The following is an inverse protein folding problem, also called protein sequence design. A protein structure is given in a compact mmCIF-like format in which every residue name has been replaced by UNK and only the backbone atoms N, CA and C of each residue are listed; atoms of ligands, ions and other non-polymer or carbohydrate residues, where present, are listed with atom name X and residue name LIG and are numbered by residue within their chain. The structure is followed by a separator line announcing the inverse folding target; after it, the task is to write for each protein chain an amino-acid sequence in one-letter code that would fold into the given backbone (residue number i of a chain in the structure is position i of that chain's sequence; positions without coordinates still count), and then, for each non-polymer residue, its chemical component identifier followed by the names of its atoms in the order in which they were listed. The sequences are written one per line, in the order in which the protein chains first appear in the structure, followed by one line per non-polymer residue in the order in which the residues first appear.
data_IF_895300054104
#
_entry.id   IF_895300054104
#
_cell.length_a   1.000
_cell.length_b   1.000
_cell.length_c   1.000
_cell.angle_alpha   90.00
_cell.angle_beta   90.00
_cell.angle_gamma   90.00
#
_symmetry.space_group_name_H-M   'P 1'
#
loop_
_entity.id
_entity.type
_entity.pdbx_description
1 polymer ?
#
# COMPACT_ATOMS: atom_id res chain seq x y z
N UNK A 1 -42.74 -8.09 28.51
CA UNK A 1 -42.50 -6.98 29.18
C UNK A 1 -41.23 -7.81 30.01
N UNK A 2 -41.44 -8.91 31.16
CA UNK A 2 -40.59 -9.19 32.42
C UNK A 2 -39.67 -10.07 31.76
N UNK A 3 -40.13 -10.49 30.98
CA UNK A 3 -39.14 -12.11 30.31
C UNK A 3 -37.65 -11.48 29.23
N UNK A 4 -38.36 -10.13 28.80
CA UNK A 4 -37.17 -9.37 27.98
C UNK A 4 -36.23 -8.64 28.67
N UNK A 5 -36.87 -7.91 30.20
CA UNK A 5 -35.70 -7.39 30.79
C UNK A 5 -34.50 -8.60 31.64
N UNK A 6 -35.40 -9.27 32.40
CA UNK A 6 -34.80 -10.97 32.64
C UNK A 6 -33.29 -11.25 31.80
N UNK A 7 -33.73 -11.25 30.60
CA UNK A 7 -33.16 -11.63 29.43
C UNK A 7 -31.88 -10.83 29.66
N UNK A 8 -32.31 -9.19 29.13
CA UNK A 8 -31.29 -8.21 29.39
C UNK A 8 -30.18 -8.29 30.62
N UNK A 9 -30.97 -8.60 31.60
CA UNK A 9 -30.46 -8.30 33.06
C UNK A 9 -29.04 -9.41 33.53
N UNK A 10 -29.73 -10.73 32.87
CA UNK A 10 -29.04 -11.96 32.32
C UNK A 10 -27.37 -11.73 31.81
N UNK A 11 -27.91 -11.04 30.30
CA UNK A 11 -27.02 -10.75 29.16
C UNK A 11 -26.11 -9.61 29.91
N UNK A 12 -26.35 -9.13 30.87
CA UNK A 12 -25.03 -7.64 31.24
C UNK A 12 -24.83 -8.74 32.45
N UNK A 13 -25.79 -9.40 33.41
CA UNK A 13 -24.62 -10.14 34.12
C UNK A 13 -23.62 -11.00 33.87
N UNK A 14 -23.64 -11.69 32.97
CA UNK A 14 -22.70 -12.53 32.18
C UNK A 14 -21.58 -11.92 31.44
N UNK A 15 -22.24 -10.87 30.44
CA UNK A 15 -20.86 -9.57 30.20
C UNK A 15 -20.17 -9.23 31.65
N UNK A 16 -20.25 -8.67 32.95
CA UNK A 16 -19.73 -8.39 33.65
C UNK A 16 -18.51 -9.60 34.58
N UNK A 17 -19.56 -10.83 34.17
CA UNK A 17 -19.04 -12.13 34.92
C UNK A 17 -18.05 -12.51 34.42
N UNK A 18 -18.20 -12.47 32.91
CA UNK A 18 -17.14 -12.43 31.84
C UNK A 18 -15.95 -11.59 32.07
N UNK A 19 -15.95 -10.28 32.23
CA UNK A 19 -15.31 -9.78 32.62
C UNK A 19 -14.39 -9.45 33.78
N UNK A 20 -15.01 -9.59 34.87
CA UNK A 20 -14.33 -10.30 35.96
C UNK A 20 -13.63 -11.37 36.10
N UNK A 21 -14.22 -12.32 35.57
CA UNK A 21 -13.28 -13.65 35.66
C UNK A 21 -12.05 -13.07 34.71
N UNK A 22 -12.19 -12.64 33.35
CA UNK A 22 -11.07 -11.62 32.55
C UNK A 22 -9.69 -11.30 33.24
N UNK A 23 -10.24 -10.43 34.27
CA UNK A 23 -9.20 -9.46 35.13
C UNK A 23 -8.65 -10.23 36.07
N UNK A 24 -9.63 -11.20 36.90
CA UNK A 24 -8.81 -12.12 37.74
C UNK A 24 -7.88 -13.17 36.76
N UNK A 25 -8.02 -13.31 35.64
CA UNK A 25 -7.13 -14.15 34.92
C UNK A 25 -5.88 -13.68 34.16
N UNK A 26 -5.70 -12.28 34.58
CA UNK A 26 -4.65 -11.19 33.58
C UNK A 26 -3.16 -11.63 34.01
N UNK A 27 -2.37 -12.49 33.11
CA UNK A 27 -1.72 -12.93 33.42
C UNK A 27 -0.13 -11.76 33.71
N UNK A 28 -0.36 -10.78 34.29
CA UNK A 28 0.34 -10.13 34.58
C UNK A 28 0.67 -9.72 36.00
N UNK A 29 2.16 -9.96 36.92
CA UNK A 29 2.35 -9.98 37.81
C UNK A 29 2.16 -9.02 38.58
N UNK A 30 2.09 -8.64 39.79
CA UNK A 30 1.45 -7.46 40.66
C UNK A 30 2.62 -6.30 40.59
N UNK A 31 4.10 -6.96 40.23
CA UNK A 31 4.52 -5.59 40.06
C UNK A 31 5.01 -4.80 39.04
N UNK A 32 3.98 -5.17 37.69
CA UNK A 32 3.89 -4.63 36.48
C UNK A 32 2.83 -4.43 36.00
N UNK A 33 1.79 -4.29 37.05
CA UNK A 33 0.12 -3.99 37.02
C UNK A 33 0.21 -2.47 36.81
N UNK A 34 1.61 -1.55 37.40
CA UNK A 34 1.20 -0.33 36.98
C UNK A 34 1.87 0.00 35.79
N UNK A 35 2.94 -0.53 35.11
CA UNK A 35 2.57 -0.38 33.30
C UNK A 35 2.12 -0.66 32.64
N UNK A 36 1.48 -2.25 32.89
CA UNK A 36 1.21 -3.07 31.86
C UNK A 36 -0.78 -3.47 32.41
N UNK A 37 -1.34 -3.66 31.37
CA UNK A 37 -3.13 -3.76 31.38
C UNK A 37 -3.64 -4.94 31.00
N UNK A 38 -4.56 -6.01 31.44
CA UNK A 38 -5.26 -6.28 30.35
C UNK A 38 -6.38 -5.83 29.78
N UNK A 39 -7.02 -5.85 28.81
CA UNK A 39 -8.66 -5.26 28.86
C UNK A 39 -9.44 -6.00 27.33
N UNK A 40 -10.47 -5.87 27.63
CA UNK A 40 -11.61 -6.63 26.50
C UNK A 40 -12.04 -5.45 25.64
N UNK A 41 -12.11 -5.74 24.09
CA UNK A 41 -12.81 -5.12 23.77
C UNK A 41 -14.36 -4.90 23.38
N UNK A 42 -14.79 -4.15 23.09
CA UNK A 42 -16.53 -4.23 22.94
C UNK A 42 -17.06 -5.48 21.84
N UNK A 43 -15.97 -5.92 20.93
CA UNK A 43 -16.26 -7.04 20.27
C UNK A 43 -15.69 -8.42 20.99
N UNK A 44 -15.21 -8.31 22.07
CA UNK A 44 -15.00 -9.31 23.30
C UNK A 44 -13.32 -9.96 22.86
N UNK A 45 -12.60 -9.12 22.29
CA UNK A 45 -10.99 -9.75 22.03
C UNK A 45 -10.29 -8.96 23.55
N UNK A 46 -9.82 -10.08 24.06
CA UNK A 46 -8.71 -9.58 24.91
C UNK A 46 -7.25 -9.54 24.98
N UNK A 47 -6.89 -8.51 24.86
CA UNK A 47 -5.56 -7.78 24.86
C UNK A 47 -4.57 -7.93 26.52
N UNK A 48 -3.40 -7.82 26.33
CA UNK A 48 -2.53 -7.67 26.95
C UNK A 48 -1.66 -6.12 26.46
N UNK A 49 -1.78 -5.21 27.17
CA UNK A 49 -1.67 -3.63 26.67
C UNK A 49 0.21 -3.02 27.34
N UNK A 50 1.38 -3.22 27.08
CA UNK A 50 2.44 -2.83 27.51
C UNK A 50 3.36 -1.88 26.61
N UNK A 51 2.50 -1.20 25.56
CA UNK A 51 3.01 0.06 25.17
C UNK A 51 3.40 1.28 25.78
N UNK A 52 4.97 1.69 25.32
CA UNK A 52 5.29 3.42 25.79
C UNK A 52 5.70 3.77 27.24
N UNK A 53 5.75 2.14 27.90
CA UNK A 53 6.19 2.37 29.54
C UNK A 53 7.33 2.20 29.87
N UNK A 54 8.46 2.62 29.02
CA UNK A 54 9.93 2.37 28.86
C UNK A 54 10.14 0.75 29.65
N UNK A 55 9.96 0.18 29.56
CA UNK A 55 10.22 -1.17 29.79
C UNK A 55 11.49 -1.11 29.18
N UNK A 56 12.60 -2.00 29.90
CA UNK A 56 13.86 -2.39 29.71
C UNK A 56 13.75 -4.00 29.14
N UNK A 57 13.39 -5.20 29.75
CA UNK A 57 13.10 -6.25 29.66
C UNK A 57 11.86 -6.14 29.01
N UNK A 58 11.36 -7.32 28.98
CA UNK A 58 10.20 -8.25 28.47
C UNK A 58 9.51 -8.92 30.22
N UNK A 59 8.49 -8.24 30.35
CA UNK A 59 7.72 -8.84 31.29
C UNK A 59 7.76 -10.44 31.57
N UNK A 60 8.06 -10.81 33.28
CA UNK A 60 7.38 -12.13 33.05
C UNK A 60 5.72 -12.19 33.16
N UNK A 61 5.64 -13.72 32.37
CA UNK A 61 3.61 -13.18 32.53
C UNK A 61 3.54 -14.82 33.19
N UNK A 62 2.51 -14.22 34.31
CA UNK A 62 1.88 -15.58 34.71
C UNK A 62 1.11 -16.97 33.67
N UNK A 63 0.96 -18.48 33.96
CA UNK A 63 0.42 -18.85 33.21
C UNK A 63 -0.93 -18.83 33.54
N UNK A 64 -1.42 -18.61 31.99
CA UNK A 64 -2.80 -18.34 31.62
C UNK A 64 -3.61 -19.22 31.05
N UNK A 65 -4.54 -19.67 30.74
CA UNK A 65 -5.32 -21.01 30.14
C UNK A 65 -6.11 -19.78 28.97
N UNK A 66 -6.57 -18.60 28.94
CA UNK A 66 -6.95 -18.04 28.44
C UNK A 66 -6.05 -17.69 26.97
N UNK A 67 -6.37 -18.09 25.59
CA UNK A 67 -5.86 -17.47 24.42
C UNK A 67 -6.35 -15.81 23.97
N UNK A 68 -4.78 -15.47 24.68
CA UNK A 68 -4.69 -13.82 24.43
C UNK A 68 -4.99 -13.48 22.75
N UNK A 69 -5.54 -12.47 22.09
CA UNK A 69 -6.03 -12.15 20.74
C UNK A 69 -4.32 -11.48 20.39
N UNK A 70 -4.26 -10.43 21.67
CA UNK A 70 -3.25 -9.36 21.45
C UNK A 70 -2.28 -8.82 22.68
N UNK A 71 -1.20 -8.52 22.30
CA UNK A 71 -0.05 -8.12 22.91
C UNK A 71 0.53 -7.25 22.44
N UNK A 72 0.90 -5.89 23.04
CA UNK A 72 1.43 -5.11 22.31
C UNK A 72 2.45 -4.78 23.27
N UNK A 73 3.73 -4.67 23.17
CA UNK A 73 5.07 -4.29 23.80
C UNK A 73 5.85 -3.13 22.72
N UNK A 74 4.52 -1.97 21.73
CA UNK A 74 5.65 -1.67 21.04
C UNK A 74 5.82 -0.38 21.89
N UNK A 75 7.05 0.72 21.18
CA UNK A 75 7.67 1.89 21.66
C UNK A 75 7.88 1.84 23.14
N UNK A 76 9.02 0.53 23.50
CA UNK A 76 9.46 0.56 24.68
C UNK A 76 10.96 0.32 25.07
N UNK A 77 12.06 0.50 25.71
CA UNK A 77 13.30 0.38 25.21
C UNK A 77 14.41 -1.19 25.50
N UNK A 78 13.65 -2.21 25.33
CA UNK A 78 13.84 -3.54 25.22
C UNK A 78 14.99 -3.78 23.84
N UNK A 79 16.03 -4.06 24.40
CA UNK A 79 17.30 -4.38 23.75
C UNK A 79 17.81 -6.15 23.68
N UNK A 80 17.04 -6.69 24.33
CA UNK A 80 17.05 -8.38 24.04
C UNK A 80 16.37 -8.96 24.29
N UNK A 81 15.71 -9.80 23.57
CA UNK A 81 14.69 -10.82 23.87
C UNK A 81 15.43 -11.87 24.75
N UNK A 82 15.29 -12.51 25.55
CA UNK A 82 15.71 -13.87 25.88
C UNK A 82 15.01 -15.15 25.65
N UNK A 83 15.71 -16.24 25.93
CA UNK A 83 14.94 -16.91 25.31
C UNK A 83 13.90 -17.65 26.45
N UNK A 84 12.86 -17.90 26.14
CA UNK A 84 11.41 -17.85 26.33
C UNK A 84 10.74 -17.12 27.19
N UNK A 85 11.29 -15.76 26.65
CA UNK A 85 10.57 -14.62 27.28
C UNK A 85 9.14 -14.15 27.04
N UNK A 86 8.77 -15.45 26.61
CA UNK A 86 6.87 -15.35 26.51
C UNK A 86 5.86 -16.55 27.05
N UNK A 87 6.85 -17.28 28.23
CA UNK A 87 6.66 -18.71 28.94
C UNK A 87 5.49 -18.10 29.51
N UNK A 88 4.14 -19.12 29.43
CA UNK A 88 2.85 -18.93 30.24
C UNK A 88 1.96 -18.02 29.47
N UNK A 89 1.79 -17.69 28.17
CA UNK A 89 1.44 -17.42 27.25
C UNK A 89 0.89 -17.97 26.15
N UNK A 90 -0.61 -17.88 25.68
CA UNK A 90 -1.10 -18.08 24.88
C UNK A 90 -1.93 -16.82 23.80
N UNK A 91 -0.61 -16.92 22.66
CA UNK A 91 -0.99 -15.25 21.66
C UNK A 91 -1.27 -15.55 20.75
N UNK A 92 -2.33 -14.68 20.05
CA UNK A 92 -2.46 -14.60 17.90
C UNK A 92 -2.18 -13.81 17.77
N UNK A 93 -1.70 -12.87 18.43
CA UNK A 93 -0.97 -11.36 17.58
C UNK A 93 -0.13 -10.92 18.75
N UNK A 94 1.82 -10.58 18.39
CA UNK A 94 2.47 -9.70 18.96
C UNK A 94 3.01 -8.54 18.30
N UNK A 95 2.68 -7.78 18.82
CA UNK A 95 3.18 -6.27 18.36
C UNK A 95 3.98 -5.78 19.17
N UNK A 96 5.46 -5.88 18.68
CA UNK A 96 6.94 -5.49 19.09
C UNK A 96 7.53 -4.56 18.28
N UNK A 97 7.00 -3.62 18.35
CA UNK A 97 7.80 -2.16 17.39
C UNK A 97 8.71 -1.69 17.80
N UNK A 98 9.40 -0.60 17.31
CA UNK A 98 10.00 0.46 17.84
C UNK A 98 10.61 0.49 19.46
N UNK A 99 11.34 -1.09 19.36
CA UNK A 99 12.07 -1.35 20.54
C UNK A 99 13.43 -0.97 20.23
N UNK A 100 14.95 -0.71 20.88
CA UNK A 100 16.12 -1.12 20.25
C UNK A 100 16.88 -2.52 20.24
N UNK A 101 16.17 -3.35 19.52
CA UNK A 101 16.09 -4.81 19.88
C UNK A 101 17.69 -4.63 19.12
N UNK A 102 18.96 -5.67 20.08
CA UNK A 102 20.24 -5.79 19.43
C UNK A 102 20.45 -7.09 19.42
N UNK A 103 19.90 -8.10 20.10
CA UNK A 103 19.86 -9.50 20.40
C UNK A 103 18.18 -9.79 20.66
N UNK A 104 18.19 -11.00 19.78
CA UNK A 104 16.85 -12.39 20.25
C UNK A 104 17.98 -13.61 20.16
N UNK A 105 17.96 -14.09 21.27
CA UNK A 105 18.25 -15.58 22.12
C UNK A 105 17.83 -16.56 20.97
N UNK A 106 17.85 -17.71 20.99
CA UNK A 106 17.82 -19.10 20.59
C UNK A 106 16.18 -19.38 21.13
N UNK A 107 15.07 -19.97 20.96
CA UNK A 107 14.15 -19.93 21.63
C UNK A 107 13.12 -19.16 22.09
N UNK A 108 13.67 -17.85 21.70
CA UNK A 108 13.08 -16.86 22.00
C UNK A 108 11.55 -16.47 22.00
N UNK A 109 11.09 -17.13 20.96
CA UNK A 109 9.72 -17.34 20.40
C UNK A 109 8.68 -18.65 21.12
N UNK A 110 9.47 -19.70 21.04
CA UNK A 110 9.43 -21.16 21.39
C UNK A 110 7.73 -21.29 22.21
N UNK A 111 7.56 -20.45 23.26
CA UNK A 111 6.51 -20.90 23.63
C UNK A 111 5.14 -19.95 22.93
N UNK A 112 5.09 -19.29 21.92
CA UNK A 112 4.35 -18.93 21.23
C UNK A 112 4.21 -19.77 19.87
N UNK A 113 4.46 -20.86 19.83
CA UNK A 113 4.48 -21.71 18.16
C UNK A 113 3.48 -22.21 17.87
N UNK A 114 2.72 -22.33 18.71
CA UNK A 114 1.21 -23.18 18.80
C UNK A 114 0.24 -22.25 18.25
N UNK A 115 0.45 -20.99 18.84
CA UNK A 115 -0.77 -19.94 18.41
C UNK A 115 -0.24 -18.88 17.90
N UNK A 116 0.53 -18.43 17.51
CA UNK A 116 0.91 -17.44 17.39
C UNK A 116 0.83 -17.27 15.69
N UNK A 117 -0.09 -16.23 14.94
CA UNK A 117 -0.98 -16.20 13.58
C UNK A 117 -0.12 -14.84 13.09
N UNK A 118 -0.06 -14.04 14.20
CA UNK A 118 0.33 -12.41 13.21
C UNK A 118 1.63 -11.54 14.39
N UNK A 119 2.75 -11.48 13.57
CA UNK A 119 3.91 -11.13 14.49
C UNK A 119 4.65 -9.98 13.24
N UNK A 120 4.25 -9.04 14.34
CA UNK A 120 4.57 -7.56 13.80
C UNK A 120 5.76 -7.04 14.75
N UNK A 121 7.41 -6.60 13.93
CA UNK A 121 8.31 -6.81 14.77
C UNK A 121 9.19 -5.11 14.22
N UNK A 122 9.58 -4.38 14.79
CA UNK A 122 10.43 -3.69 14.21
C UNK A 122 11.34 -2.97 15.53
N UNK A 123 12.94 -2.98 15.06
CA UNK A 123 13.65 -1.88 15.65
C UNK A 123 13.53 -0.60 15.73
N UNK A 124 14.19 0.24 16.45
CA UNK A 124 14.07 1.31 16.11
C UNK A 124 15.46 2.00 15.25
N UNK A 125 16.33 1.10 15.40
CA UNK A 125 17.64 0.94 14.42
C UNK A 125 17.96 0.05 13.79
N UNK A 126 18.55 0.22 12.51
CA UNK A 126 19.10 -0.93 11.84
C UNK A 126 20.04 -2.26 12.82
N UNK A 127 19.62 -3.09 13.25
CA UNK A 127 20.00 -3.83 13.82
C UNK A 127 21.09 -4.59 13.11
N UNK A 128 22.62 -4.43 12.82
CA UNK A 128 23.32 -5.53 12.66
C UNK A 128 24.04 -6.86 13.29
N UNK A 129 23.01 -7.17 14.28
CA UNK A 129 23.18 -8.29 14.84
C UNK A 129 22.01 -8.99 14.33
N UNK A 130 20.70 -8.32 13.83
CA UNK A 130 19.48 -9.03 13.83
C UNK A 130 19.80 -9.78 11.72
N UNK A 131 20.25 -10.71 11.71
CA UNK A 131 20.56 -11.12 10.29
C UNK A 131 19.72 -12.12 9.75
N UNK A 132 19.75 -12.77 8.74
CA UNK A 132 19.49 -13.71 7.97
C UNK A 132 18.77 -15.01 8.96
N UNK A 133 19.85 -15.16 9.73
CA UNK A 133 20.10 -16.46 10.95
C UNK A 133 18.76 -15.99 11.15
N UNK A 134 18.47 -15.19 12.38
CA UNK A 134 17.67 -14.36 13.12
C UNK A 134 16.46 -14.41 12.41
N UNK A 135 15.86 -14.08 11.40
CA UNK A 135 15.14 -13.96 10.57
C UNK A 135 14.47 -15.25 10.43
N UNK A 136 15.58 -16.44 9.84
CA UNK A 136 15.20 -17.97 9.81
C UNK A 136 15.14 -18.64 10.59
N UNK A 137 15.46 -17.97 11.97
CA UNK A 137 15.15 -18.81 13.44
C UNK A 137 14.08 -18.19 13.51
N UNK A 138 12.92 -17.27 13.48
CA UNK A 138 11.61 -16.77 13.96
C UNK A 138 10.99 -17.92 12.95
N UNK A 139 11.35 -17.63 11.42
CA UNK A 139 10.16 -18.57 11.14
C UNK A 139 10.38 -20.30 11.90
N UNK A 140 11.36 -20.46 12.32
CA UNK A 140 11.39 -22.53 12.40
C UNK A 140 10.84 -22.80 14.34
N UNK A 141 10.59 -20.94 14.60
CA UNK A 141 10.29 -21.18 16.29
C UNK A 141 8.46 -20.86 16.14
N UNK A 142 7.81 -20.10 15.10
CA UNK A 142 6.44 -19.83 14.74
C UNK A 142 5.98 -20.55 13.65
N UNK A 143 5.76 -21.31 13.34
CA UNK A 143 5.45 -22.46 12.02
C UNK A 143 3.75 -21.92 11.78
N UNK A 144 3.08 -21.53 12.68
CA UNK A 144 1.86 -21.47 12.46
C UNK A 144 1.41 -19.66 11.88
N UNK A 145 2.38 -18.67 11.79
CA UNK A 145 2.12 -17.37 11.15
C UNK A 145 1.82 -17.59 9.83
N UNK A 146 0.65 -16.73 9.68
CA UNK A 146 -0.23 -15.65 9.01
C UNK A 146 0.25 -14.60 7.89
N UNK A 147 1.20 -13.80 8.75
CA UNK A 147 0.83 -12.38 8.58
C UNK A 147 2.37 -12.04 9.80
N UNK A 148 3.38 -11.92 8.93
CA UNK A 148 4.84 -11.55 9.20
C UNK A 148 5.16 -10.59 8.94
N UNK A 149 5.41 -9.63 9.58
CA UNK A 149 6.04 -7.90 9.84
C UNK A 149 7.53 -7.39 9.99
N UNK A 150 8.47 -7.76 9.25
CA UNK A 150 9.50 -7.50 9.90
C UNK A 150 10.40 -6.04 9.23
N UNK A 151 10.70 -4.99 10.29
CA UNK A 151 11.20 -3.85 9.46
C UNK A 151 12.68 -3.98 9.94
N UNK A 152 13.55 -3.12 9.50
CA UNK A 152 15.07 -3.01 9.89
C UNK A 152 15.77 -4.13 10.79
N UNK A 153 15.78 -5.22 10.10
CA UNK A 153 16.94 -6.14 10.17
C UNK A 153 18.13 -6.08 9.18
N UNK A 154 19.18 -6.06 9.51
CA UNK A 154 20.60 -5.88 8.52
C UNK A 154 20.00 -7.48 7.54
N UNK A 155 19.64 -7.93 6.18
CA UNK A 155 19.74 -8.69 5.19
C UNK A 155 20.45 -8.31 4.37
N UNK A 156 21.53 -7.66 4.73
CA UNK A 156 22.46 -7.35 3.32
C UNK A 156 23.77 -8.55 3.09
N UNK A 157 23.77 -8.85 3.72
CA UNK A 157 25.03 -10.03 3.82
C UNK A 157 24.12 -11.51 2.86
N UNK A 158 24.08 -10.99 1.57
CA UNK A 158 23.28 -12.51 0.98
C UNK A 158 22.33 -12.96 1.66
N UNK A 159 20.81 -12.24 1.17
CA UNK A 159 19.41 -12.86 1.72
C UNK A 159 19.42 -14.77 0.80
N UNK A 160 20.41 -15.20 1.94
CA UNK A 160 20.93 -16.52 1.25
C UNK A 160 19.87 -17.74 1.74
N UNK A 161 19.03 -18.11 1.40
CA UNK A 161 17.56 -18.75 2.32
C UNK A 161 18.82 -20.35 2.59
N UNK A 162 19.23 -20.69 1.15
CA UNK A 162 19.46 -22.27 1.19
C UNK A 162 20.81 -22.55 2.26
N UNK A 163 21.63 -21.84 2.99
CA UNK A 163 22.47 -22.06 4.25
C UNK A 163 21.85 -22.57 5.34
N UNK A 164 20.57 -22.78 5.12
CA UNK A 164 19.89 -23.40 6.20
C UNK A 164 19.13 -24.84 5.48
N UNK A 165 19.73 -25.53 5.53
CA UNK A 165 18.89 -26.89 5.16
C UNK A 165 18.10 -27.79 5.79
N UNK A 166 17.82 -27.13 6.98
CA UNK A 166 16.56 -27.50 7.97
C UNK A 166 15.29 -26.48 8.38
N UNK A 167 15.39 -25.81 7.31
CA UNK A 167 13.95 -24.41 7.41
C UNK A 167 12.65 -25.32 6.80
N UNK A 168 11.61 -25.18 7.71
CA UNK A 168 10.63 -25.44 7.62
C UNK A 168 9.18 -24.90 6.83
N UNK A 169 9.17 -25.16 5.37
CA UNK A 169 8.09 -24.75 5.16
C UNK A 169 6.75 -23.77 5.99
N UNK A 170 6.89 -22.60 4.78
CA UNK A 170 5.85 -21.49 6.12
C UNK A 170 4.56 -21.69 5.22
N UNK A 171 4.35 -22.79 5.85
CA UNK A 171 2.57 -23.20 4.81
C UNK A 171 1.39 -22.30 5.08
N UNK A 172 1.91 -21.64 5.99
CA UNK A 172 0.56 -20.76 6.35
C UNK A 172 0.47 -19.64 6.33
N UNK A 173 1.97 -19.21 5.76
CA UNK A 173 2.10 -17.53 5.50
C UNK A 173 1.57 -17.29 4.59
N UNK A 174 0.74 -16.08 4.17
CA UNK A 174 0.07 -15.40 3.19
C UNK A 174 0.87 -13.90 3.17
N UNK A 175 1.29 -13.06 3.96
CA UNK A 175 1.28 -11.93 4.50
C UNK A 175 3.17 -11.97 4.60
N UNK A 176 3.91 -11.38 4.32
CA UNK A 176 5.27 -11.26 4.47
C UNK A 176 5.53 -10.11 4.10
N UNK A 177 6.18 -9.15 4.81
CA UNK A 177 7.06 -7.64 4.77
C UNK A 177 7.94 -7.68 5.97
N UNK A 178 8.87 -7.46 4.44
CA UNK A 178 10.64 -7.23 5.01
C UNK A 178 11.24 -5.84 4.83
N UNK A 179 10.05 -4.91 5.07
CA UNK A 179 10.46 -3.29 4.66
C UNK A 179 11.57 -2.76 5.84
N UNK A 180 12.33 -2.33 4.82
CA UNK A 180 13.69 -1.71 5.63
C UNK A 180 15.15 -2.34 6.10
N UNK A 181 15.12 -3.81 5.41
CA UNK A 181 15.51 -4.32 5.78
C UNK A 181 17.22 -5.04 4.91
N UNK A 182 17.48 -3.59 4.42
CA UNK A 182 18.84 -3.53 3.78
C UNK A 182 19.21 -4.78 2.48
N UNK A 183 18.01 -4.99 1.84
CA UNK A 183 17.90 -6.51 1.29
C UNK A 183 18.53 -5.92 -0.55
N UNK A 184 19.66 -6.11 -0.91
CA UNK A 184 20.05 -6.00 -2.47
C UNK A 184 19.34 -6.89 -3.51
N UNK A 185 19.28 -8.28 -3.04
CA UNK A 185 18.95 -8.85 -4.35
C UNK A 185 18.60 -10.56 -3.35
N UNK A 186 17.58 -11.65 -3.96
CA UNK A 186 17.29 -12.36 -4.09
C UNK A 186 18.37 -13.70 -4.37
N UNK A 187 19.27 -14.24 -3.56
CA UNK A 187 20.36 -14.89 -4.22
C UNK A 187 19.52 -16.09 -4.73
N UNK A 188 19.10 -17.10 -3.84
CA UNK A 188 18.37 -18.77 -4.09
C UNK A 188 16.85 -18.11 -4.24
N UNK A 189 15.92 -17.82 -5.27
CA UNK A 189 14.82 -18.03 -5.46
C UNK A 189 14.01 -19.28 -5.78
N UNK A 190 14.37 -20.34 -6.15
CA UNK A 190 13.70 -21.57 -6.02
C UNK A 190 13.43 -21.84 -4.54
N UNK A 191 14.57 -21.50 -3.80
CA UNK A 191 14.33 -21.85 -1.98
C UNK A 191 13.33 -20.57 -1.75
N UNK A 192 13.10 -19.51 -1.80
CA UNK A 192 12.44 -18.70 -1.44
C UNK A 192 10.82 -18.93 -1.93
N UNK A 193 10.54 -19.21 -3.34
CA UNK A 193 9.39 -19.38 -3.48
C UNK A 193 8.89 -21.18 -2.53
N UNK A 194 9.72 -22.16 -2.37
CA UNK A 194 9.68 -23.23 -1.62
C UNK A 194 9.23 -22.98 -0.07
N UNK A 195 10.03 -21.77 0.43
CA UNK A 195 9.50 -21.99 1.04
C UNK A 195 8.03 -20.70 2.11
N UNK A 196 7.86 -20.30 0.90
CA UNK A 196 6.45 -19.06 0.76
C UNK A 196 5.76 -19.99 0.02
N UNK A 197 4.87 -20.99 -0.02
CA UNK A 197 4.59 -21.56 -1.26
C UNK A 197 3.15 -20.65 -1.15
N UNK A 198 2.20 -20.17 -0.65
CA UNK A 198 0.98 -19.63 -0.12
C UNK A 198 1.02 -17.82 -0.03
N UNK A 199 2.05 -17.79 -0.40
CA UNK A 199 2.47 -16.21 -0.20
C UNK A 199 0.93 -15.07 -1.02
N UNK A 200 0.42 -14.35 -0.70
CA UNK A 200 -0.58 -13.93 -1.44
C UNK A 200 0.24 -12.15 -1.26
N UNK A 201 0.56 -11.49 -0.46
CA UNK A 201 1.06 -10.03 -0.22
C UNK A 201 2.69 -10.57 0.05
N UNK A 202 3.88 -9.30 -0.58
CA UNK A 202 4.88 -9.68 -0.20
C UNK A 202 5.91 -7.76 -0.47
N UNK A 203 6.22 -7.62 0.81
CA UNK A 203 6.43 -5.82 0.63
C UNK A 203 7.85 -6.26 1.20
N UNK A 204 8.22 -5.58 0.26
CA UNK A 204 10.34 -5.72 0.16
C UNK A 204 10.34 -3.73 -0.28
N UNK A 205 9.64 -2.97 0.07
CA UNK A 205 9.39 -1.35 -0.08
C UNK A 205 10.49 -1.26 0.78
N UNK A 206 11.85 0.51 0.61
CA UNK A 206 12.51 0.71 1.69
C UNK A 206 13.77 0.00 1.54
N UNK A 207 13.89 -0.87 0.24
CA UNK A 207 15.47 -1.85 0.60
C UNK A 207 16.23 -1.37 -0.09
N UNK A 208 17.05 -1.86 -1.07
CA UNK A 208 18.39 -1.71 -1.86
C UNK A 208 18.18 -1.99 -3.37
N UNK A 209 16.69 -2.57 -3.56
CA UNK A 209 17.32 -3.31 -5.02
C UNK A 209 17.78 -2.14 -5.63
N UNK A 210 18.33 -2.45 -6.69
CA UNK A 210 18.83 -1.82 -7.67
C UNK A 210 18.40 -2.73 -9.47
N UNK A 211 18.32 -3.89 -9.23
CA UNK A 211 17.29 -4.97 -10.12
C UNK A 211 16.50 -6.01 -9.28
N UNK A 212 15.20 -5.92 -9.95
CA UNK A 212 14.23 -7.07 -9.78
C UNK A 212 13.88 -7.74 -10.51
N UNK A 213 13.81 -8.98 -10.65
CA UNK A 213 13.66 -10.09 -11.64
C UNK A 213 11.73 -10.49 -11.54
N UNK A 214 11.05 -9.52 -11.72
CA UNK A 214 9.73 -9.56 -11.66
C UNK A 214 9.35 -11.27 -12.24
N UNK A 215 9.44 -11.31 -13.57
CA UNK A 215 9.36 -12.93 -13.32
C UNK A 215 9.35 -14.35 -12.96
N UNK A 216 10.76 -14.11 -11.95
CA UNK A 216 11.12 -14.82 -10.93
C UNK A 216 9.74 -15.19 -9.56
N UNK A 217 9.15 -13.61 -9.90
CA UNK A 217 8.19 -14.01 -8.48
C UNK A 217 6.86 -14.64 -8.99
N UNK A 218 6.53 -14.71 -10.19
CA UNK A 218 5.27 -15.00 -10.80
C UNK A 218 5.07 -17.00 -11.00
N UNK A 219 6.79 -17.63 -10.00
CA UNK A 219 6.40 -18.85 -9.40
C UNK A 219 5.75 -19.07 -8.12
N UNK A 220 5.58 -17.68 -7.55
CA UNK A 220 4.46 -17.24 -6.48
C UNK A 220 2.97 -17.43 -7.09
N UNK A 221 2.75 -18.15 -7.31
CA UNK A 221 1.04 -18.88 -7.77
C UNK A 221 0.11 -18.23 -7.21
N UNK A 222 0.24 -17.62 -6.12
CA UNK A 222 -0.97 -17.01 -5.20
C UNK A 222 -0.67 -14.98 -5.16
N UNK A 223 0.64 -15.04 -5.17
CA UNK A 223 1.10 -13.70 -4.79
C UNK A 223 0.00 -12.46 -5.37
N UNK A 224 -0.83 -11.85 -5.11
CA UNK A 224 -1.68 -10.77 -5.38
C UNK A 224 -1.11 -9.10 -5.10
N UNK A 225 -0.83 -9.14 -4.35
CA UNK A 225 0.29 -7.48 -4.34
C UNK A 225 2.04 -7.72 -4.23
N UNK A 226 2.74 -6.81 -4.50
CA UNK A 226 4.06 -6.72 -4.55
C UNK A 226 4.24 -5.41 -4.55
N UNK A 227 5.10 -5.30 -3.44
CA UNK A 227 5.64 -3.52 -2.83
C UNK A 227 7.28 -3.69 -3.30
N UNK A 228 7.60 -2.99 -4.28
CA UNK A 228 8.58 -2.58 -4.74
C UNK A 228 9.27 -1.22 -4.09
N UNK A 229 8.56 -0.50 -3.89
CA UNK A 229 8.85 1.04 -3.82
C UNK A 229 9.68 1.49 -3.03
N UNK A 230 10.32 2.45 -3.17
CA UNK A 230 11.62 3.29 -2.41
C UNK A 230 12.72 2.22 -2.45
N UNK A 231 12.89 1.64 -3.59
CA UNK A 231 14.38 1.07 -3.63
C UNK A 231 15.06 1.85 -4.68
N UNK A 232 16.24 1.22 -5.36
CA UNK A 232 17.12 1.83 -5.98
C UNK A 232 17.17 1.39 -7.52
N UNK A 233 15.76 1.12 -8.09
CA UNK A 233 15.59 0.08 -9.23
C UNK A 233 15.53 1.13 -10.32
N UNK A 234 16.39 1.07 -11.35
CA UNK A 234 16.52 2.03 -12.30
C UNK A 234 16.26 1.21 -13.90
N UNK A 235 16.30 0.03 -14.09
CA UNK A 235 16.08 -0.42 -15.19
C UNK A 235 15.36 -1.85 -14.97
N UNK A 236 13.98 -1.84 -15.36
CA UNK A 236 13.07 -2.92 -15.02
C UNK A 236 13.04 -3.45 -16.39
N UNK A 237 13.96 -4.68 -16.26
CA UNK A 237 13.87 -5.63 -17.63
C UNK A 237 14.04 -7.02 -16.87
N UNK A 238 14.20 -7.86 -18.32
CA UNK A 238 14.20 -9.46 -17.72
C UNK A 238 16.06 -9.45 -18.16
N UNK A 239 16.40 -10.16 -17.08
CA UNK A 239 18.03 -10.49 -16.94
C UNK A 239 18.10 -11.33 -18.31
N UNK A 240 19.00 -11.47 -19.13
CA UNK A 240 19.30 -12.09 -20.61
C UNK A 240 19.47 -13.56 -19.92
N UNK A 241 20.30 -14.11 -18.54
CA UNK A 241 20.17 -15.74 -18.17
C UNK A 241 18.98 -16.39 -18.06
N UNK A 242 17.70 -15.72 -17.84
CA UNK A 242 16.64 -16.40 -17.52
C UNK A 242 15.75 -16.85 -18.89
N UNK A 243 15.25 -18.35 -18.84
CA UNK A 243 14.71 -18.72 -19.93
C UNK A 243 13.31 -18.22 -19.93
N UNK A 244 12.88 -17.57 -20.83
CA UNK A 244 11.52 -16.90 -20.97
C UNK A 244 10.16 -18.39 -21.23
N UNK A 245 10.78 -19.52 -21.14
CA UNK A 245 9.84 -20.76 -21.74
C UNK A 245 9.68 -21.67 -20.25
N UNK A 246 10.49 -21.21 -19.41
CA UNK A 246 9.80 -21.87 -17.95
C UNK A 246 8.51 -20.93 -16.82
N UNK A 247 8.62 -19.57 -17.57
CA UNK A 247 7.21 -19.15 -17.26
C UNK A 247 6.07 -19.88 -17.58
N UNK A 248 5.43 -20.01 -17.06
CA UNK A 248 3.62 -20.35 -17.16
C UNK A 248 2.88 -18.82 -16.86
N UNK A 249 2.22 -18.29 -17.65
CA UNK A 249 1.49 -17.27 -17.26
C UNK A 249 0.43 -16.92 -16.56
N UNK A 250 0.46 -17.83 -15.85
CA UNK A 250 -0.57 -17.71 -14.07
C UNK A 250 -0.21 -17.32 -13.25
N UNK A 251 -0.39 -15.85 -13.51
CA UNK A 251 0.01 -14.40 -12.71
C UNK A 251 -1.52 -14.26 -12.01
N UNK A 252 -1.43 -14.29 -10.63
CA UNK A 252 -2.06 -13.89 -10.11
C UNK A 252 -2.44 -12.53 -8.90
N UNK A 253 -1.05 -11.78 -9.79
CA UNK A 253 -0.38 -10.06 -9.22
C UNK A 253 -1.87 -9.42 -9.60
N UNK A 254 -2.51 -8.61 -8.70
CA UNK A 254 -3.29 -7.63 -9.29
C UNK A 254 -2.87 -6.31 -8.69
N UNK A 255 -1.94 -6.12 -8.16
CA UNK A 255 -1.60 -4.79 -7.37
C UNK A 255 0.42 -5.02 -7.73
N UNK A 256 0.70 -3.91 -8.29
CA UNK A 256 2.41 -3.58 -8.23
C UNK A 256 2.82 -2.22 -8.18
N UNK A 257 3.21 -2.12 -6.54
CA UNK A 257 4.17 -0.77 -6.44
C UNK A 257 5.67 -0.31 -6.88
N UNK A 258 5.87 0.44 -7.73
CA UNK A 258 7.31 0.26 -8.38
C UNK A 258 7.77 1.95 -7.75
N UNK A 259 6.64 2.87 -7.18
CA UNK A 259 6.96 3.99 -6.78
C UNK A 259 8.02 4.73 -6.14
N UNK A 260 8.34 5.92 -6.38
CA UNK A 260 9.94 6.06 -5.57
C UNK A 260 11.10 6.02 -5.93
N UNK A 261 11.32 4.81 -6.85
CA UNK A 261 13.02 4.22 -7.62
C UNK A 261 12.80 5.07 -8.91
N UNK A 262 14.28 4.94 -9.08
CA UNK A 262 14.72 5.72 -10.53
C UNK A 262 14.79 5.16 -11.55
N UNK A 263 13.55 4.27 -11.62
CA UNK A 263 13.28 3.65 -12.95
C UNK A 263 13.56 4.56 -14.49
N UNK A 264 14.01 4.87 -14.86
CA UNK A 264 14.69 5.45 -16.54
C UNK A 264 13.92 4.89 -17.92
N UNK A 265 13.93 3.35 -17.72
CA UNK A 265 13.56 2.53 -19.04
C UNK A 265 12.41 1.34 -17.78
N UNK A 266 11.54 0.56 -19.02
CA UNK A 266 10.77 -0.71 -18.69
C UNK A 266 10.73 -1.37 -19.77
N UNK A 267 11.38 -2.42 -20.02
CA UNK A 267 11.25 -3.48 -20.62
C UNK A 267 9.65 -3.99 -21.04
N UNK A 268 8.98 -3.88 -21.93
CA UNK A 268 7.43 -4.39 -22.40
C UNK A 268 7.23 -5.73 -22.15
N UNK A 269 8.23 -6.70 -22.16
CA UNK A 269 8.14 -8.10 -22.42
C UNK A 269 7.80 -8.21 -20.74
N UNK A 270 8.08 -7.67 -19.72
CA UNK A 270 7.64 -7.77 -18.59
C UNK A 270 6.04 -7.93 -18.08
N UNK A 271 5.64 -6.76 -19.03
CA UNK A 271 4.00 -6.75 -19.13
C UNK A 271 3.21 -7.42 -19.33
N UNK A 272 3.77 -8.02 -20.52
CA UNK A 272 3.39 -9.24 -21.11
C UNK A 272 3.35 -10.28 -20.07
N UNK A 273 3.83 -10.57 -19.85
CA UNK A 273 4.45 -11.69 -18.71
C UNK A 273 3.25 -11.63 -17.37
N UNK A 274 2.71 -10.53 -17.36
CA UNK A 274 2.23 -9.81 -15.64
C UNK A 274 0.74 -9.21 -15.93
N UNK A 275 0.42 -9.01 -17.11
CA UNK A 275 -1.06 -8.36 -17.97
C UNK A 275 -2.13 -9.09 -17.13
N UNK A 276 -2.22 -10.13 -16.95
CA UNK A 276 -3.68 -10.94 -17.08
C UNK A 276 -4.08 -10.74 -15.80
N UNK A 277 -3.84 -10.28 -14.55
CA UNK A 277 -5.13 -9.87 -13.69
C UNK A 277 -4.61 -8.40 -12.94
N UNK A 278 -3.66 -8.08 -13.61
CA UNK A 278 -3.10 -6.64 -12.73
C UNK A 278 -4.16 -5.59 -13.48
N UNK A 279 -4.60 -4.97 -11.97
CA UNK A 279 -5.68 -4.02 -11.65
C UNK A 279 -4.66 -2.55 -11.62
N UNK A 280 -3.56 -3.08 -10.34
CA UNK A 280 -3.11 -1.20 -9.92
C UNK A 280 -1.73 -1.28 -10.09
N UNK A 281 -1.42 -0.44 -11.25
CA UNK A 281 0.01 -0.15 -11.38
C UNK A 281 0.53 1.33 -10.68
N UNK A 282 1.11 1.61 -9.68
CA UNK A 282 1.98 2.65 -9.17
C UNK A 282 3.67 2.74 -9.89
N UNK A 283 3.76 3.71 -10.69
CA UNK A 283 5.33 4.55 -11.36
C UNK A 283 5.30 5.56 -10.57
N UNK A 284 5.05 6.28 -9.28
CA UNK A 284 4.58 7.36 -8.85
C UNK A 284 6.34 7.51 -9.24
N UNK A 285 6.76 9.16 -8.48
CA UNK A 285 8.64 9.36 -8.50
C UNK A 285 9.33 8.48 -8.98
N UNK A 286 9.45 8.87 -10.28
CA UNK A 286 10.70 7.22 -11.08
C UNK A 286 10.93 8.74 -12.30
N UNK A 287 11.67 8.13 -12.90
CA UNK A 287 12.67 9.20 -14.04
C UNK A 287 12.21 8.73 -15.49
N UNK A 288 10.93 8.42 -15.55
CA UNK A 288 10.34 8.48 -16.78
C UNK A 288 9.63 9.66 -17.83
N UNK A 289 10.53 9.88 -19.14
CA UNK A 289 10.24 10.80 -19.46
C UNK A 289 9.17 11.35 -20.70
N UNK A 290 9.45 10.24 -21.43
CA UNK A 290 8.69 10.07 -22.47
C UNK A 290 7.40 9.46 -22.52
N UNK A 291 6.62 9.05 -23.32
CA UNK A 291 5.52 8.20 -24.23
C UNK A 291 5.96 6.74 -24.68
N UNK A 292 6.90 6.96 -25.18
CA UNK A 292 7.81 5.29 -25.19
C UNK A 292 8.27 4.72 -24.26
N UNK A 293 8.43 5.47 -23.12
CA UNK A 293 8.36 4.41 -21.56
C UNK A 293 7.33 4.05 -21.59
N UNK A 294 6.57 3.96 -22.11
CA UNK A 294 4.58 3.91 -21.56
C UNK A 294 4.00 3.17 -22.71
N UNK A 295 4.93 2.37 -23.31
CA UNK A 295 3.90 1.32 -24.94
C UNK A 295 3.75 0.20 -24.30
N UNK A 296 4.40 -0.40 -23.22
CA UNK A 296 3.96 -1.66 -22.12
C UNK A 296 2.30 -1.63 -21.93
N UNK A 297 1.99 -0.07 -21.85
CA UNK A 297 0.39 -0.03 -21.27
C UNK A 297 -0.73 -0.68 -21.90
N UNK A 298 -0.09 -1.42 -23.28
CA UNK A 298 -0.87 -2.14 -24.44
C UNK A 298 -1.54 -3.26 -23.91
N UNK A 299 -0.56 -3.70 -23.16
CA UNK A 299 -0.34 -5.15 -22.59
C UNK A 299 -1.88 -5.34 -21.33
N UNK A 300 -1.64 -4.08 -20.43
CA UNK A 300 -2.64 -4.05 -19.34
C UNK A 300 -4.31 -3.83 -19.47
N UNK A 301 -4.33 -5.15 -20.24
CA UNK A 301 -6.57 -5.16 -20.14
C UNK A 301 -6.92 -4.65 -19.46
N UNK A 302 -6.58 -4.63 -18.42
CA UNK A 302 -7.50 -5.16 -16.80
C UNK A 302 -6.82 -4.15 -15.75
N UNK A 303 -6.21 -3.40 -16.20
CA UNK A 303 -5.35 -2.05 -15.55
C UNK A 303 -6.79 -0.98 -15.25
N UNK A 304 -7.41 -0.83 -13.87
CA UNK A 304 -8.01 0.32 -13.55
C UNK A 304 -7.85 1.58 -12.84
N UNK A 305 -6.33 1.35 -12.14
CA UNK A 305 -5.73 2.23 -12.00
C UNK A 305 -4.41 2.66 -11.76
N UNK A 306 -3.80 3.85 -12.50
CA UNK A 306 -2.63 4.08 -13.06
C UNK A 306 -2.03 5.42 -12.39
N UNK A 307 -0.96 5.14 -11.30
CA UNK A 307 -0.71 6.60 -11.16
C UNK A 307 1.10 6.54 -11.43
N UNK A 308 0.87 7.79 -11.86
CA UNK A 308 2.31 8.10 -13.09
C UNK A 308 2.75 9.55 -12.60
N UNK A 309 2.41 9.71 -11.22
CA UNK A 309 2.94 11.19 -10.73
C UNK A 309 3.98 11.48 -10.33
N UNK A 310 4.65 12.67 -10.76
CA UNK A 310 6.15 12.97 -9.57
C UNK A 310 7.16 12.53 -10.98
N UNK A 311 6.41 12.41 -12.14
CA UNK A 311 7.54 11.63 -13.41
C UNK A 311 7.71 13.07 -14.09
N UNK A 312 8.11 12.67 -15.41
CA UNK A 312 9.21 14.13 -16.16
C UNK A 312 8.10 14.03 -17.45
N UNK A 313 6.95 13.31 -17.56
CA UNK A 313 6.20 13.02 -19.31
C UNK A 313 6.04 14.72 -19.68
N UNK A 314 6.14 14.66 -21.12
CA UNK A 314 6.03 16.03 -21.41
C UNK A 314 4.76 16.65 -22.67
N UNK A 315 4.06 15.46 -23.05
CA UNK A 315 3.09 15.00 -23.85
C UNK A 315 2.42 13.83 -23.22
N UNK A 316 0.89 13.61 -24.05
CA UNK A 316 0.43 12.31 -24.39
C UNK A 316 -0.16 12.82 -25.28
N UNK A 317 0.22 11.93 -26.97
CA UNK A 317 -0.33 12.40 -28.29
C UNK A 317 -0.88 11.33 -28.93
N UNK A 318 -0.07 9.67 -28.66
CA UNK A 318 -0.04 8.68 -29.12
C UNK A 318 0.31 7.02 -28.79
N UNK A 319 -0.18 7.75 -26.98
CA UNK A 319 -0.12 6.54 -25.93
C UNK A 319 -1.12 6.00 -26.10
N UNK A 320 -1.46 4.53 -26.10
CA UNK A 320 -2.29 3.73 -25.83
C UNK A 320 -2.46 3.41 -24.37
N UNK A 321 -3.33 4.18 -23.94
CA UNK A 321 -4.16 3.73 -22.32
C UNK A 321 -5.12 2.71 -22.43
N UNK A 322 -4.83 2.23 -21.15
CA UNK A 322 -5.70 1.01 -21.08
C UNK A 322 -7.15 1.07 -20.93
N UNK A 323 -8.37 0.71 -21.70
CA UNK A 323 -9.52 0.95 -21.83
C UNK A 323 -10.53 0.82 -20.63
N UNK A 324 -10.03 0.21 -20.00
CA UNK A 324 -10.73 -0.16 -18.43
C UNK A 324 -10.01 0.88 -17.36
N UNK A 325 -9.28 1.59 -17.46
CA UNK A 325 -9.06 2.68 -16.54
C UNK A 325 -10.47 3.51 -15.87
N UNK A 326 -9.71 3.56 -14.54
CA UNK A 326 -10.73 4.28 -13.74
C UNK A 326 -10.50 6.00 -13.13
N UNK A 327 -9.08 5.06 -12.54
CA UNK A 327 -8.51 6.05 -11.83
C UNK A 327 -6.97 6.92 -12.87
N UNK A 328 -6.46 7.94 -13.83
CA UNK A 328 -5.41 8.01 -14.14
C UNK A 328 -4.63 9.32 -13.69
N UNK A 329 -3.27 9.27 -12.71
CA UNK A 329 -3.11 10.27 -12.10
C UNK A 329 -1.66 10.64 -12.26
N UNK A 330 -1.21 11.91 -13.49
CA UNK A 330 -0.72 12.33 -13.98
C UNK A 330 0.42 13.56 -13.02
N UNK A 331 -0.10 14.03 -11.77
CA UNK A 331 0.37 15.22 -11.30
C UNK A 331 1.86 15.18 -11.48
N UNK A 332 1.88 16.58 -11.01
CA UNK A 332 3.55 16.90 -11.13
C UNK A 332 4.01 16.10 -11.98
N UNK A 333 4.04 16.23 -13.47
CA UNK A 333 4.63 16.00 -14.78
C UNK A 333 4.92 17.26 -15.29
N UNK A 334 5.44 17.36 -16.64
CA UNK A 334 5.87 18.33 -17.58
C UNK A 334 4.47 18.61 -18.47
N UNK A 335 3.93 18.20 -18.31
CA UNK A 335 2.80 17.70 -19.02
C UNK A 335 2.06 19.18 -20.06
N UNK A 336 2.79 19.33 -21.26
CA UNK A 336 2.50 21.02 -21.96
C UNK A 336 1.16 20.70 -23.16
N UNK A 337 1.08 19.54 -23.20
CA UNK A 337 0.03 19.05 -24.52
C UNK A 337 -0.39 17.46 -23.98
N UNK A 338 -2.19 17.05 -24.09
CA UNK A 338 -2.44 16.12 -24.00
C UNK A 338 -3.36 15.90 -25.36
N UNK A 339 -3.49 15.43 -26.17
CA UNK A 339 -4.68 14.53 -27.09
C UNK A 339 -5.65 14.60 -26.13
N UNK A 340 -7.04 15.07 -25.91
CA UNK A 340 -7.93 14.75 -25.82
C UNK A 340 -8.90 13.65 -26.21
N UNK A 341 -8.67 13.38 -27.49
CA UNK A 341 -9.27 12.39 -28.06
C UNK A 341 -9.13 11.15 -27.50
N UNK A 342 -7.81 10.70 -26.96
CA UNK A 342 -7.01 9.59 -25.79
C UNK A 342 -7.80 9.38 -24.84
N UNK A 343 -7.94 10.63 -24.51
CA UNK A 343 -8.82 10.29 -22.78
C UNK A 343 -9.89 10.17 -22.91
N UNK A 344 -10.64 10.54 -23.49
CA UNK A 344 -11.77 10.73 -24.02
C UNK A 344 -12.66 9.00 -24.58
N UNK A 345 -11.75 8.25 -24.91
CA UNK A 345 -12.32 6.67 -25.25
C UNK A 345 -11.96 6.04 -24.02
N UNK A 346 -11.52 6.43 -22.72
CA UNK A 346 -11.40 6.19 -21.43
C UNK A 346 -12.67 6.00 -21.11
N UNK A 347 -13.85 4.89 -21.88
CA UNK A 347 -15.26 5.08 -21.07
C UNK A 347 -15.42 4.87 -19.73
N UNK A 348 -14.60 4.44 -19.38
CA UNK A 348 -14.56 4.24 -17.57
C UNK A 348 -13.84 5.30 -17.10
N UNK A 349 -13.09 5.89 -17.21
CA UNK A 349 -12.55 6.63 -16.73
C UNK A 349 -13.11 7.90 -15.39
N UNK A 350 -13.43 7.52 -14.35
CA UNK A 350 -13.92 8.21 -13.10
C UNK A 350 -13.23 9.43 -12.30
N UNK A 351 -11.76 9.17 -12.53
CA UNK A 351 -10.86 10.37 -12.10
C UNK A 351 -9.69 10.56 -13.02
N UNK A 352 -9.79 11.34 -13.27
CA UNK A 352 -8.31 12.64 -14.25
C UNK A 352 -7.74 13.86 -12.83
N UNK A 353 -6.58 13.27 -12.49
CA UNK A 353 -5.81 13.65 -11.78
C UNK A 353 -4.65 14.37 -12.93
N UNK A 354 -4.17 15.94 -13.18
CA UNK A 354 -3.22 16.50 -13.60
C UNK A 354 -2.87 17.66 -13.63
N UNK A 355 -3.32 17.84 -11.88
CA UNK A 355 -2.87 19.10 -11.26
C UNK A 355 -0.77 19.37 -11.67
N UNK A 356 -0.62 20.47 -11.24
CA UNK A 356 0.92 20.57 -11.14
C UNK A 356 1.51 20.53 -12.85
N UNK A 357 1.22 20.86 -13.89
CA UNK A 357 1.69 20.66 -14.77
C UNK A 357 1.46 21.50 -15.73
N UNK A 358 2.32 21.66 -16.90
CA UNK A 358 2.62 22.83 -18.01
C UNK A 358 1.56 23.23 -19.14
N UNK A 359 -0.19 22.47 -18.54
CA UNK A 359 -0.88 22.60 -19.97
C UNK A 359 -1.17 24.19 -20.18
N UNK A 360 -1.16 24.43 -21.57
CA UNK A 360 -1.62 26.11 -21.68
C UNK A 360 -3.24 25.90 -22.25
N UNK A 361 -3.83 24.94 -22.54
CA UNK A 361 -5.29 25.03 -22.92
C UNK A 361 -5.85 23.82 -22.75
N UNK A 362 -7.35 23.69 -22.45
CA UNK A 362 -7.92 22.89 -22.26
C UNK A 362 -9.32 23.13 -22.81
N UNK A 363 -8.62 22.47 -24.22
CA UNK A 363 -9.60 22.81 -25.60
C UNK A 363 -9.78 21.77 -26.37
N UNK A 364 -10.56 21.14 -27.08
CA UNK A 364 -11.17 20.26 -27.91
C UNK A 364 -11.88 20.51 -28.83
N UNK A 365 -11.82 19.49 -29.88
CA UNK A 365 -12.79 19.63 -31.04
C UNK A 365 -14.53 19.53 -30.13
N UNK A 366 -15.62 19.48 -31.07
CA UNK A 366 -16.76 20.07 -30.28
C UNK A 366 -17.04 18.51 -30.54
N UNK A 367 -16.74 17.14 -30.17
CA UNK A 367 -17.18 15.90 -30.20
C UNK A 367 -16.09 15.19 -29.13
N UNK A 368 -16.04 15.30 -27.93
CA UNK A 368 -14.83 15.26 -27.22
C UNK A 368 -15.90 15.27 -26.04
N UNK A 369 -16.78 13.83 -25.51
CA UNK A 369 -17.25 13.29 -24.35
C UNK A 369 -16.65 12.69 -23.46
N UNK A 370 -16.17 13.03 -21.41
CA UNK A 370 -16.17 12.11 -21.10
C UNK A 370 -17.36 11.22 -20.17
N UNK A 371 -17.34 10.16 -20.50
CA UNK A 371 -19.07 9.88 -20.04
C UNK A 371 -18.77 9.75 -18.83
N UNK A 372 -18.02 9.06 -17.88
CA UNK A 372 -17.79 8.66 -17.06
C UNK A 372 -17.25 9.74 -15.76
N UNK A 373 -16.41 10.80 -16.46
CA UNK A 373 -15.61 11.21 -15.46
C UNK A 373 -16.60 12.22 -14.24
N UNK A 374 -16.12 12.01 -13.03
CA UNK A 374 -16.60 12.75 -11.75
C UNK A 374 -15.55 13.27 -11.61
N UNK A 375 -14.69 13.33 -10.88
CA UNK A 375 -13.69 14.04 -10.65
C UNK A 375 -12.46 14.34 -11.72
N UNK A 376 -12.10 15.81 -11.96
CA UNK A 376 -10.93 16.40 -13.08
C UNK A 376 -10.54 17.48 -12.13
N UNK A 377 -9.00 17.20 -12.06
CA UNK A 377 -7.98 18.15 -11.22
C UNK A 377 -6.75 18.78 -12.48
N UNK A 378 -6.79 20.21 -12.21
CA UNK A 378 -6.58 20.90 -13.21
C UNK A 378 -5.79 22.15 -13.07
N UNK A 379 -5.75 22.01 -11.80
CA UNK A 379 -5.17 22.95 -10.57
C UNK A 379 -3.65 23.11 -10.54
N UNK A 380 -3.40 24.41 -10.72
CA UNK A 380 -1.36 24.54 -10.48
C UNK A 380 -1.21 24.28 -12.35
N UNK A 381 -1.61 24.61 -13.61
CA UNK A 381 -1.43 24.66 -14.67
C UNK A 381 -1.36 25.80 -14.87
N UNK A 382 -0.84 26.28 -16.50
CA UNK A 382 -0.94 27.40 -17.23
C UNK A 382 -1.81 27.61 -17.83
N UNK A 383 -3.11 26.83 -17.79
CA UNK A 383 -4.57 27.51 -18.98
C UNK A 383 -4.70 28.76 -19.19
N UNK A 384 -4.82 29.19 -19.98
CA UNK A 384 -5.67 30.29 -20.44
C UNK A 384 -6.67 30.47 -20.91
N UNK A 385 -6.84 29.19 -21.69
CA UNK A 385 -8.11 28.50 -22.24
C UNK A 385 -8.90 27.70 -22.00
N UNK A 386 -9.88 27.11 -21.69
CA UNK A 386 -10.95 26.19 -21.84
C UNK A 386 -12.19 26.08 -22.95
N UNK A 387 -12.44 24.87 -23.22
CA UNK A 387 -13.36 25.69 -24.10
C UNK A 387 -14.63 24.71 -23.60
N UNK A 388 -15.89 24.31 -23.76
CA UNK A 388 -16.62 23.40 -23.88
C UNK A 388 -16.52 21.96 -23.68
N UNK A 389 -16.61 22.20 -21.48
CA UNK A 389 -16.30 20.65 -21.23
C UNK A 389 -17.54 20.00 -21.11
N UNK A 390 -17.40 18.49 -21.82
CA UNK A 390 -18.98 18.33 -21.63
C UNK A 390 -18.23 16.66 -21.21
N UNK A 391 -19.01 16.64 -19.62
CA UNK A 391 -18.38 15.70 -18.92
C UNK A 391 -20.15 15.68 -17.98
N UNK A 392 -21.01 14.92 -18.80
CA UNK A 392 -22.10 14.78 -17.99
C UNK A 392 -22.02 13.89 -16.36
N UNK A 393 -21.14 13.47 -15.51
CA UNK A 393 -21.11 12.88 -14.58
C UNK A 393 -20.22 13.65 -13.95
N UNK A 394 -19.33 14.86 -14.54
CA UNK A 394 -18.61 15.61 -13.14
C UNK A 394 -19.56 16.05 -12.15
N UNK A 395 -19.10 16.05 -10.87
CA UNK A 395 -19.32 16.43 -10.00
C UNK A 395 -18.41 17.63 -9.17
N UNK A 396 -17.22 17.22 -9.41
CA UNK A 396 -15.93 17.95 -9.02
C UNK A 396 -15.37 18.70 -10.09
N UNK A 397 -14.91 19.85 -10.13
CA UNK A 397 -13.81 20.74 -11.23
C UNK A 397 -12.83 21.22 -10.78
N UNK A 398 -11.16 21.39 -10.48
CA UNK A 398 -10.83 21.79 -9.90
C UNK A 398 -9.96 22.52 -11.20
N UNK A 399 -9.65 23.83 -11.21
CA UNK A 399 -8.48 24.96 -12.03
C UNK A 399 -8.40 25.74 -11.18
N UNK A 400 -8.32 25.84 -9.96
CA UNK A 400 -7.18 26.92 -9.03
C UNK A 400 -5.55 26.85 -9.74
N UNK A 401 -5.33 28.32 -9.53
CA UNK A 401 -4.18 28.63 -10.17
C UNK A 401 -3.45 28.61 -11.21
N UNK A 402 -4.32 29.14 -12.26
CA UNK A 402 -4.21 28.92 -13.75
C UNK A 402 -4.04 30.62 -14.42
N UNK A 403 -4.21 30.65 -15.64
CA UNK A 403 -4.35 32.16 -16.13
C UNK A 403 -5.31 32.20 -16.83
N UNK A 404 -6.62 31.85 -16.20
CA UNK A 404 -7.74 32.14 -16.54
C UNK A 404 -8.39 33.43 -16.63
N UNK A 405 -8.41 34.32 -17.50
CA UNK A 405 -7.81 35.76 -17.55
C UNK A 405 -8.80 36.91 -17.86
N UNK A 406 -9.69 36.55 -19.02
CA UNK A 406 -10.73 37.29 -19.76
C UNK A 406 -11.95 37.32 -19.12
N UNK A 407 -12.29 36.02 -19.92
CA UNK A 407 -14.12 35.41 -19.74
C UNK A 407 -14.51 34.44 -19.17
N UNK A 408 -15.11 34.01 -18.16
CA UNK A 408 -16.09 32.91 -18.14
C UNK A 408 -17.27 32.72 -18.82
N UNK A 409 -17.14 32.28 -20.25
CA UNK A 409 -18.10 32.16 -20.91
C UNK A 409 -19.13 31.04 -20.68
N UNK A 410 -20.89 31.27 -20.78
CA UNK A 410 -21.90 30.32 -20.49
C UNK A 410 -21.81 29.13 -21.18
N UNK A 411 -20.49 29.14 -22.18
CA UNK A 411 -20.87 27.32 -22.53
C UNK A 411 -19.61 26.74 -22.18
N UNK A 412 -18.46 27.37 -20.96
CA UNK A 412 -17.45 26.15 -20.82
C UNK A 412 -18.28 25.25 -19.98
N UNK A 413 -18.76 25.73 -18.67
CA UNK A 413 -19.62 24.75 -17.84
C UNK A 413 -21.28 24.37 -18.90
N UNK A 414 -21.54 24.65 -19.26
CA UNK A 414 -23.32 24.15 -20.13
C UNK A 414 -23.29 22.57 -19.74
N UNK A 415 -22.38 21.79 -19.78
CA UNK A 415 -22.60 20.37 -19.93
C UNK A 415 -22.10 19.64 -19.06
N UNK A 416 -22.44 20.57 -17.54
CA UNK A 416 -22.06 19.99 -16.49
C UNK A 416 -23.44 19.70 -15.23
N UNK A 417 -24.12 19.24 -15.88
CA UNK A 417 -25.27 19.23 -15.39
C UNK A 417 -25.22 18.57 -13.95
N UNK A 418 -24.60 17.51 -13.30
CA UNK A 418 -24.32 17.77 -11.87
C UNK A 418 -23.17 18.49 -10.99
N UNK A 419 -22.31 19.22 -11.85
CA UNK A 419 -21.54 19.72 -11.17
C UNK A 419 -21.45 20.80 -9.36
N UNK A 420 -21.19 19.88 -8.64
CA UNK A 420 -21.40 20.24 -7.40
C UNK A 420 -20.16 21.59 -6.77
N UNK A 421 -19.17 21.14 -7.06
CA UNK A 421 -18.22 21.40 -6.58
C UNK A 421 -16.94 22.57 -7.75
N UNK A 422 -16.57 23.39 -7.89
CA UNK A 422 -15.98 24.12 -9.20
C UNK A 422 -14.71 25.39 -7.79
N UNK A 423 -13.45 24.91 -8.07
CA UNK A 423 -12.74 25.89 -7.93
C UNK A 423 -11.94 26.40 -9.02
N UNK A 424 -11.67 28.08 -8.74
CA UNK A 424 -11.63 28.71 -9.52
C UNK A 424 -10.31 30.10 -8.99
N UNK A 425 -10.07 29.84 -7.87
CA UNK A 425 -9.17 30.60 -6.73
C UNK A 425 -7.68 30.93 -7.66
N UNK A 426 -6.79 32.03 -7.50
CA UNK A 426 -5.91 32.19 -7.97
C UNK A 426 -5.86 32.28 -9.44
N UNK A 427 -6.77 32.45 -10.48
CA UNK A 427 -6.84 32.87 -11.66
C UNK A 427 -7.06 34.13 -11.97
N UNK A 428 -7.19 34.97 -13.42
CA UNK A 428 -7.03 36.03 -13.22
C UNK A 428 -8.38 36.78 -13.80
N UNK A 429 -9.39 35.99 -13.49
CA UNK A 429 -10.76 35.96 -14.09
C UNK A 429 -10.94 37.39 -13.89
N UNK A 430 -11.58 38.08 -14.98
CA UNK A 430 -12.32 39.68 -14.50
C UNK A 430 -13.46 39.88 -14.90
N UNK A 431 -14.28 38.68 -15.82
CA UNK A 431 -15.44 38.86 -15.87
C UNK A 431 -16.30 37.37 -15.99
N UNK A 432 -17.26 36.75 -15.19
CA UNK A 432 -18.13 35.75 -15.45
C UNK A 432 -19.63 36.24 -16.26
N UNK A 433 -19.66 35.12 -17.27
CA UNK A 433 -21.16 35.52 -17.86
C UNK A 433 -22.00 35.08 -16.48
N UNK A 434 -23.57 36.07 -16.88
CA UNK A 434 -24.42 35.77 -16.02
C UNK A 434 -25.21 34.16 -15.62
N UNK A 435 -24.56 33.96 -16.95
CA UNK A 435 -25.61 32.17 -17.42
C UNK A 435 -24.52 31.33 -17.16
N UNK A 436 -23.16 31.60 -17.03
CA UNK A 436 -21.98 30.90 -16.50
C UNK A 436 -22.25 29.37 -15.73
N UNK A 437 -23.50 29.54 -15.18
CA UNK A 437 -23.31 28.42 -13.90
C UNK A 437 -24.70 28.06 -14.08
N UNK A 438 -25.88 28.45 -15.02
CA UNK A 438 -27.06 28.46 -15.08
C UNK A 438 -27.94 26.33 -15.22
N UNK A 439 -26.90 25.68 -16.06
CA UNK A 439 -27.10 24.64 -15.98
C UNK A 439 -26.25 23.66 -15.17
N UNK A 440 -25.60 23.90 -14.30
CA UNK A 440 -25.04 23.08 -12.69
C UNK A 440 -26.13 22.98 -11.43
N UNK A 441 -25.29 22.37 -10.71
CA UNK A 441 -25.82 22.22 -9.50
C UNK A 441 -24.68 22.49 -8.27
N UNK A 442 -24.05 23.57 -8.54
CA UNK A 442 -23.22 24.05 -7.56
C UNK A 442 -23.77 24.29 -6.25
N UNK A 443 -22.95 23.88 -5.34
CA UNK A 443 -23.11 23.80 -4.21
C UNK A 443 -22.00 24.80 -3.61
N UNK A 444 -20.60 24.42 -4.10
CA UNK A 444 -19.76 25.14 -3.40
C UNK A 444 -19.15 25.85 -4.72
N UNK A 445 -18.39 27.29 -4.89
CA UNK A 445 -18.17 28.08 -5.59
C UNK A 445 -16.23 28.31 -5.08
N UNK A 446 -15.41 28.36 -5.31
CA UNK A 446 -14.24 28.71 -4.72
C UNK A 446 -13.28 29.85 -5.66
N UNK A 447 -13.74 30.97 -5.00
CA UNK A 447 -13.28 32.03 -5.89
C UNK A 447 -12.87 33.70 -4.94
N UNK A 448 -11.60 33.17 -4.69
CA UNK A 448 -11.03 34.25 -4.33
C UNK A 448 -9.52 34.86 -4.68
#
# INVERSE_FOLDING_TARGET
MFLRHIYYSLFILIQIYTFIIHISSCPIPFDIQSKCRCAITETGRVYIYCARKQLTVIPHFNNSNIIFDELVLSGNRISIVHKNAFNGLKLRKLEFQSNPINSIEINAFVDLSNYLEEFIFSTTILSSQLTTTTFLQILSELPNLKRLLLRSFDLSNSFNISSNKNILTSRKLTQLSLQSCSIKQIDDIETFINLFPNLERLDLSENRFEYFNIPLILSLKKLKSLNLSKNKIRHLNIHPSISTTTFHPSNSLIELDLSYNGIETIDEHIFELISSQLEILNLRNNELVTEKHLTFLIHLYYLREFYFDYNRLESINQLYLPLNLKILSLKNNRLSYINLSILTRLGHLEKLYLSSNKLTQWSSTINNIFPSLEILELDRNHLSLISSLNAPKLKQLNLDGNFLGNQIDKKIFSNLPILERLQLRDNQIKIIDMNAFRNTRLQSLGKS
#
